data_IF_552679198747
#
_entry.id   IF_552679198747
#
_cell.length_a   1.000
_cell.length_b   1.000
_cell.length_c   1.000
_cell.angle_alpha   90.00
_cell.angle_beta   90.00
_cell.angle_gamma   90.00
#
_symmetry.space_group_name_H-M   'P 1'
#
loop_
_entity.id
_entity.type
_entity.pdbx_description
1 polymer ?
#
# COMPACT_ATOMS: atom_id res chain seq x y z
N UNK A 1 35.61 5.44 -2.83
CA UNK A 1 36.09 7.07 -3.03
C UNK A 1 36.88 7.89 -2.82
N UNK A 2 38.31 7.61 -3.61
CA UNK A 2 38.95 8.41 -2.45
C UNK A 2 38.76 10.25 -3.26
N UNK A 3 38.68 10.69 -2.43
CA UNK A 3 38.41 12.28 -2.50
C UNK A 3 39.99 13.44 -2.97
N UNK A 4 40.20 13.48 -4.27
CA UNK A 4 41.20 13.51 -5.08
C UNK A 4 42.26 13.00 -4.63
N UNK A 5 43.16 11.90 -5.68
CA UNK A 5 44.46 11.32 -5.61
C UNK A 5 45.09 11.97 -5.42
N UNK A 6 46.18 11.69 -4.12
CA UNK A 6 47.31 12.40 -3.07
C UNK A 6 47.76 13.67 -4.19
N UNK A 7 47.08 14.82 -4.05
CA UNK A 7 47.30 16.08 -4.30
C UNK A 7 47.17 16.84 -3.02
N UNK A 8 48.23 17.19 -2.51
CA UNK A 8 48.24 17.97 -1.57
C UNK A 8 48.18 19.69 -1.90
N UNK A 9 47.01 20.23 -1.88
CA UNK A 9 46.34 21.52 -2.40
C UNK A 9 45.19 21.68 -2.90
N UNK A 10 44.44 22.29 -3.07
CA UNK A 10 43.29 23.11 -4.23
C UNK A 10 43.68 24.08 -4.88
N UNK A 11 43.78 23.82 -6.19
CA UNK A 11 43.80 24.73 -7.30
C UNK A 11 42.72 24.92 -7.56
N UNK A 12 42.35 27.01 -7.75
CA UNK A 12 41.26 27.05 -8.38
C UNK A 12 40.50 26.41 -9.44
N UNK A 13 39.16 26.69 -9.34
CA UNK A 13 38.60 26.07 -10.51
C UNK A 13 39.07 27.13 -12.03
N UNK A 14 39.18 25.83 -13.25
CA UNK A 14 39.61 26.50 -14.12
C UNK A 14 38.47 27.74 -15.23
N UNK A 15 38.86 28.41 -15.04
CA UNK A 15 37.88 30.00 -15.64
C UNK A 15 37.58 29.40 -17.44
N UNK A 16 36.31 28.97 -18.13
CA UNK A 16 35.99 28.99 -19.23
C UNK A 16 36.35 29.86 -19.89
N UNK A 17 36.74 30.00 -21.32
CA UNK A 17 37.14 30.95 -22.26
C UNK A 17 35.75 31.65 -22.71
N UNK A 18 35.01 30.26 -23.38
CA UNK A 18 33.60 30.37 -23.52
C UNK A 18 32.38 30.25 -22.34
N UNK A 19 31.90 31.20 -22.09
CA UNK A 19 30.90 30.95 -21.14
C UNK A 19 29.58 30.91 -21.46
N UNK A 20 28.81 30.86 -22.72
CA UNK A 20 27.90 30.58 -23.50
C UNK A 20 28.13 29.89 -24.16
N UNK A 21 26.64 28.63 -24.52
CA UNK A 21 26.65 27.89 -25.69
C UNK A 21 27.52 28.22 -26.94
N UNK A 22 27.85 27.86 -27.78
CA UNK A 22 28.37 28.58 -29.01
C UNK A 22 27.37 27.75 -30.15
N UNK A 23 27.01 28.73 -31.46
CA UNK A 23 26.31 28.17 -32.49
C UNK A 23 26.69 26.89 -33.40
N UNK A 24 27.96 26.28 -33.02
CA UNK A 24 28.64 24.65 -33.48
C UNK A 24 28.11 24.13 -32.79
N UNK A 25 27.38 23.95 -31.35
CA UNK A 25 27.01 22.98 -30.51
C UNK A 25 26.07 22.16 -30.60
N UNK A 26 25.37 21.88 -31.35
CA UNK A 26 23.85 21.83 -31.81
C UNK A 26 23.25 21.04 -31.53
N UNK A 27 24.18 19.96 -30.67
CA UNK A 27 23.74 18.78 -28.78
C UNK A 27 23.05 20.01 -28.08
N UNK A 28 24.08 20.61 -27.52
CA UNK A 28 23.30 21.50 -26.40
C UNK A 28 22.36 22.39 -26.97
N UNK A 29 22.39 22.82 -28.30
CA UNK A 29 21.01 24.07 -28.73
C UNK A 29 19.82 22.90 -28.84
N UNK A 30 19.87 21.75 -29.33
CA UNK A 30 18.72 21.20 -29.44
C UNK A 30 17.91 20.92 -28.00
N UNK A 31 18.85 20.35 -27.07
CA UNK A 31 18.22 20.56 -25.49
C UNK A 31 17.86 21.49 -24.80
N UNK A 32 18.44 23.07 -25.50
CA UNK A 32 18.11 24.09 -24.95
C UNK A 32 16.31 24.44 -25.41
N UNK A 33 16.21 24.07 -26.79
CA UNK A 33 15.35 24.38 -27.81
C UNK A 33 14.00 23.19 -27.59
N UNK A 34 14.55 21.62 -26.69
CA UNK A 34 13.22 20.85 -26.25
C UNK A 34 12.58 21.97 -25.47
N UNK A 35 11.03 21.61 -25.60
CA UNK A 35 10.06 21.54 -24.70
C UNK A 35 10.47 20.73 -23.62
N UNK A 36 10.27 21.80 -22.48
CA UNK A 36 10.11 20.92 -20.91
C UNK A 36 9.08 19.98 -20.82
N UNK A 37 9.52 18.85 -20.47
CA UNK A 37 8.55 18.03 -19.54
C UNK A 37 7.87 18.50 -18.37
N UNK A 38 6.14 18.03 -18.93
CA UNK A 38 5.48 18.40 -17.67
C UNK A 38 5.31 17.07 -17.04
N UNK A 39 5.28 17.38 -15.62
CA UNK A 39 4.44 16.20 -14.98
C UNK A 39 5.42 16.03 -13.60
N UNK A 40 5.36 14.53 -13.12
CA UNK A 40 6.58 14.33 -11.53
C UNK A 40 8.06 14.69 -11.59
N UNK A 41 8.56 14.85 -12.84
CA UNK A 41 9.89 15.35 -13.10
C UNK A 41 10.10 16.38 -14.04
N UNK A 42 8.71 16.87 -14.28
CA UNK A 42 8.69 18.23 -15.02
C UNK A 42 9.33 19.52 -14.56
N UNK A 43 9.52 20.28 -15.35
CA UNK A 43 10.21 21.55 -14.90
C UNK A 43 8.98 22.80 -15.34
N UNK A 44 8.99 23.93 -14.60
CA UNK A 44 8.04 24.95 -14.81
C UNK A 44 7.14 24.91 -14.08
N UNK A 45 6.00 25.78 -14.37
CA UNK A 45 4.53 25.64 -14.28
C UNK A 45 3.61 25.19 -15.06
N UNK A 46 2.72 23.86 -14.24
CA UNK A 46 1.77 23.34 -15.16
C UNK A 46 0.49 24.35 -15.51
N UNK A 47 -0.03 24.17 -17.05
CA UNK A 47 -0.49 25.25 -17.76
C UNK A 47 -1.91 25.87 -16.98
N UNK A 48 -2.33 25.32 -16.14
CA UNK A 48 -3.63 25.96 -15.51
C UNK A 48 -3.09 26.53 -14.16
N UNK A 49 -1.93 26.63 -13.88
CA UNK A 49 -1.48 26.98 -12.25
C UNK A 49 -0.43 28.28 -12.24
N UNK A 50 -1.46 29.48 -12.03
CA UNK A 50 -1.09 30.72 -12.16
C UNK A 50 0.55 30.96 -11.41
N UNK A 51 1.10 31.90 -12.02
CA UNK A 51 2.55 32.13 -11.30
C UNK A 51 2.42 33.15 -10.85
N UNK A 52 2.94 33.50 -9.38
CA UNK A 52 3.27 34.84 -8.44
C UNK A 52 3.03 36.31 -9.62
N UNK A 53 2.88 37.00 -8.75
CA UNK A 53 2.95 37.93 -9.46
C UNK A 53 4.69 38.98 -9.17
N UNK A 54 4.42 39.75 -10.43
CA UNK A 54 6.62 40.00 -10.97
C UNK A 54 7.37 39.06 -10.99
N UNK A 55 6.77 37.71 -11.10
CA UNK A 55 8.12 36.94 -11.53
C UNK A 55 7.85 36.13 -13.17
N UNK A 56 8.45 35.70 -14.07
CA UNK A 56 7.99 35.31 -14.97
C UNK A 56 8.23 33.90 -15.16
N UNK A 57 7.27 33.35 -16.28
CA UNK A 57 6.66 31.93 -16.06
C UNK A 57 7.40 31.10 -16.84
N UNK A 58 8.39 31.12 -17.69
CA UNK A 58 9.19 30.88 -18.78
C UNK A 58 10.36 30.86 -17.83
N UNK A 59 12.16 30.11 -18.17
CA UNK A 59 13.01 30.75 -17.95
C UNK A 59 13.64 31.58 -19.03
N UNK A 60 14.68 32.18 -18.69
CA UNK A 60 15.20 33.15 -19.28
C UNK A 60 16.13 32.24 -20.38
N UNK A 61 15.53 32.37 -21.70
CA UNK A 61 16.77 31.64 -22.83
C UNK A 61 17.83 32.06 -22.94
N UNK A 62 18.60 30.49 -23.06
CA UNK A 62 20.10 31.11 -22.87
C UNK A 62 20.89 31.41 -24.46
N UNK A 63 21.59 32.64 -24.29
CA UNK A 63 22.54 33.42 -25.10
C UNK A 63 23.08 32.59 -25.85
N UNK A 64 22.80 32.28 -27.13
CA UNK A 64 24.08 31.11 -27.97
C UNK A 64 24.39 32.67 -28.83
N UNK A 65 26.02 32.27 -28.71
CA UNK A 65 27.05 32.86 -29.51
C UNK A 65 27.65 32.40 -30.24
N UNK A 66 27.84 33.46 -31.16
CA UNK A 66 28.46 33.21 -32.40
C UNK A 66 29.88 33.94 -32.25
N UNK A 67 30.99 32.61 -32.04
CA UNK A 67 32.27 33.20 -32.06
C UNK A 67 33.28 34.60 -33.11
N UNK A 68 32.66 34.31 -34.24
CA UNK A 68 33.12 35.02 -35.31
C UNK A 68 32.63 36.50 -34.56
N UNK A 69 31.10 36.72 -34.37
CA UNK A 69 30.79 38.21 -33.85
C UNK A 69 31.42 38.57 -32.54
N UNK A 70 31.65 37.60 -31.31
CA UNK A 70 32.16 38.08 -30.53
C UNK A 70 34.04 38.62 -31.05
N UNK A 71 34.17 37.95 -31.76
CA UNK A 71 35.82 38.37 -32.27
C UNK A 71 35.63 39.68 -33.13
N UNK A 72 34.72 39.80 -33.80
CA UNK A 72 34.48 40.80 -35.00
C UNK A 72 33.74 42.17 -33.70
N UNK A 73 33.01 41.99 -32.68
CA UNK A 73 32.75 43.28 -31.86
C UNK A 73 33.97 43.47 -30.78
N UNK A 74 34.71 42.32 -30.75
CA UNK A 74 35.95 42.33 -29.33
C UNK A 74 37.25 43.60 -30.02
N UNK A 75 37.80 42.75 -31.75
CA UNK A 75 38.66 43.38 -32.03
C UNK A 75 37.52 44.55 -33.27
N UNK A 76 38.26 46.28 -33.22
CA UNK A 76 37.69 46.83 -34.05
C UNK A 76 38.45 46.59 -35.69
N UNK A 77 37.62 46.70 -36.34
CA UNK A 77 38.40 46.49 -37.51
C UNK A 77 39.34 48.05 -37.99
N UNK A 78 40.53 48.25 -38.56
CA UNK A 78 41.67 49.60 -38.44
C UNK A 78 40.70 50.15 -39.20
N UNK A 79 40.79 51.40 -38.62
CA UNK A 79 40.83 52.33 -39.71
C UNK A 79 42.17 53.07 -39.91
N UNK A 80 42.07 52.86 -41.73
CA UNK A 80 43.40 53.23 -42.13
C UNK A 80 44.39 54.35 -41.45
N UNK A 81 45.44 54.30 -41.00
CA UNK A 81 46.51 55.64 -40.33
C UNK A 81 46.68 55.20 -38.83
N UNK A 82 46.31 54.20 -38.32
CA UNK A 82 47.05 54.11 -36.81
C UNK A 82 48.11 52.45 -36.58
N UNK A 83 49.32 52.77 -36.52
CA UNK A 83 50.25 52.10 -36.17
C UNK A 83 50.04 50.98 -35.25
N UNK A 84 48.88 49.99 -34.72
CA UNK A 84 48.94 49.50 -33.92
C UNK A 84 50.43 49.07 -33.47
N UNK A 85 50.39 48.91 -32.18
CA UNK A 85 51.69 48.30 -31.31
C UNK A 85 51.73 46.77 -31.60
N UNK A 86 53.03 46.37 -32.33
CA UNK A 86 53.00 45.34 -32.00
C UNK A 86 52.40 44.18 -31.19
N UNK A 87 52.22 44.77 -29.81
CA UNK A 87 51.59 44.23 -28.69
C UNK A 87 50.36 44.28 -28.76
N UNK A 88 49.46 44.86 -29.31
CA UNK A 88 48.15 45.31 -29.56
C UNK A 88 47.90 44.00 -30.91
N UNK A 89 48.53 43.77 -31.85
CA UNK A 89 48.18 43.05 -32.81
C UNK A 89 48.75 41.30 -32.21
N UNK A 90 49.63 41.11 -31.55
CA UNK A 90 49.29 40.32 -30.97
C UNK A 90 48.43 39.91 -29.92
N UNK A 91 48.03 39.90 -29.01
CA UNK A 91 46.80 40.42 -28.37
C UNK A 91 45.64 40.29 -29.14
N UNK A 92 45.10 40.93 -30.11
CA UNK A 92 44.25 40.11 -31.20
C UNK A 92 44.67 38.89 -31.60
N UNK A 93 45.75 38.77 -32.06
CA UNK A 93 45.50 37.31 -32.37
C UNK A 93 45.51 36.29 -31.25
N UNK A 94 46.32 36.08 -30.45
CA UNK A 94 45.59 35.50 -29.50
C UNK A 94 44.24 35.46 -28.89
N UNK A 95 43.67 36.56 -28.67
CA UNK A 95 42.34 36.44 -28.23
C UNK A 95 41.33 35.73 -29.55
N UNK A 96 41.36 35.81 -30.51
CA UNK A 96 40.78 35.68 -31.97
C UNK A 96 41.42 33.74 -32.16
N UNK A 97 42.40 33.49 -31.84
CA UNK A 97 43.00 32.13 -31.99
C UNK A 97 42.37 31.10 -30.49
N UNK A 98 42.42 32.11 -29.36
CA UNK A 98 41.77 31.55 -28.26
C UNK A 98 40.21 31.00 -28.24
N UNK A 99 39.48 31.72 -29.03
CA UNK A 99 37.95 31.48 -29.02
C UNK A 99 38.05 30.70 -29.94
N UNK A 100 38.54 30.19 -31.40
CA UNK A 100 38.85 29.62 -32.46
C UNK A 100 38.74 28.01 -31.66
N UNK A 101 39.90 27.89 -31.37
CA UNK A 101 40.33 26.89 -30.78
C UNK A 101 39.26 26.16 -29.70
N UNK A 102 39.03 26.85 -28.51
CA UNK A 102 38.17 26.65 -27.45
C UNK A 102 36.69 26.01 -28.18
N UNK A 103 36.23 26.62 -29.32
CA UNK A 103 35.15 26.19 -30.23
C UNK A 103 35.29 24.83 -30.87
N UNK A 104 36.10 24.91 -31.32
CA UNK A 104 36.57 23.38 -31.67
C UNK A 104 36.89 22.37 -30.70
N UNK A 105 37.47 22.75 -29.85
CA UNK A 105 37.99 21.49 -28.93
C UNK A 105 36.26 21.27 -28.20
N UNK A 106 35.62 22.09 -28.16
CA UNK A 106 34.37 21.91 -27.83
C UNK A 106 33.69 20.82 -28.22
N UNK A 107 33.48 21.29 -29.81
CA UNK A 107 32.63 20.31 -30.70
C UNK A 107 33.56 19.28 -30.32
N UNK A 108 35.03 19.26 -30.94
CA UNK A 108 35.65 17.05 -30.55
C UNK A 108 35.04 17.03 -29.28
N UNK A 109 35.09 17.60 -27.90
CA UNK A 109 35.18 16.99 -26.78
C UNK A 109 33.60 16.31 -26.65
N UNK A 110 32.67 17.01 -27.60
CA UNK A 110 31.24 16.44 -27.73
C UNK A 110 31.14 14.84 -28.66
N UNK A 111 31.66 14.83 -29.63
CA UNK A 111 32.19 14.16 -30.66
C UNK A 111 32.37 12.93 -30.06
N UNK A 112 33.51 12.87 -29.18
CA UNK A 112 34.07 11.97 -28.21
C UNK A 112 33.47 11.18 -27.10
N UNK A 113 32.31 12.26 -26.88
CA UNK A 113 31.92 11.52 -25.62
C UNK A 113 30.39 10.52 -26.55
N UNK A 114 29.96 11.07 -27.57
CA UNK A 114 28.87 10.44 -28.07
C UNK A 114 29.74 9.18 -28.75
N UNK A 115 30.95 9.35 -29.29
CA UNK A 115 31.62 7.93 -29.37
C UNK A 115 31.61 7.06 -28.69
N UNK A 116 32.17 7.43 -27.24
CA UNK A 116 32.52 6.79 -26.21
C UNK A 116 30.92 5.99 -25.75
N UNK A 117 29.79 6.76 -25.43
CA UNK A 117 28.78 6.59 -25.31
C UNK A 117 27.72 5.22 -26.32
N UNK A 118 28.42 5.38 -27.29
CA UNK A 118 27.64 4.86 -28.32
C UNK A 118 28.76 3.19 -28.43
N UNK A 119 29.93 3.16 -27.99
CA UNK A 119 30.48 2.33 -27.86
C UNK A 119 30.43 1.16 -26.28
N UNK A 120 30.50 2.23 -25.21
CA UNK A 120 29.84 1.54 -24.05
C UNK A 120 28.29 0.86 -24.23
N UNK A 121 27.04 1.61 -25.15
CA UNK A 121 26.07 0.75 -25.52
C UNK A 121 26.52 -0.65 -26.39
N UNK A 122 27.34 -0.41 -27.27
CA UNK A 122 27.42 -1.63 -28.01
C UNK A 122 28.09 -2.81 -27.34
N UNK A 123 29.16 -2.31 -25.87
CA UNK A 123 29.64 -3.17 -24.91
C UNK A 123 28.26 -4.04 -24.46
N UNK A 124 27.67 -3.23 -23.24
CA UNK A 124 26.50 -3.87 -22.65
C UNK A 124 25.50 -4.68 -23.77
N UNK A 125 25.33 -3.95 -24.72
CA UNK A 125 24.11 -4.99 -25.47
C UNK A 125 25.41 -6.44 -26.11
N UNK A 126 26.63 -6.39 -26.37
CA UNK A 126 27.05 -7.62 -26.51
C UNK A 126 27.33 -8.41 -24.93
N UNK A 127 27.71 -7.70 -23.62
CA UNK A 127 27.67 -8.25 -22.41
C UNK A 127 26.11 -9.02 -22.44
N UNK A 128 25.17 -8.41 -22.72
CA UNK A 128 23.37 -8.84 -22.49
C UNK A 128 23.48 -9.94 -23.36
N UNK A 129 23.90 -9.97 -24.85
CA UNK A 129 23.83 -11.26 -25.82
C UNK A 129 24.67 -12.13 -25.09
N UNK A 130 25.72 -12.15 -24.71
CA UNK A 130 26.67 -13.48 -23.90
C UNK A 130 26.21 -13.53 -23.03
N UNK A 131 25.43 -13.28 -22.10
CA UNK A 131 24.73 -13.30 -21.01
C UNK A 131 23.55 -14.08 -21.21
N UNK A 132 22.71 -13.90 -22.23
CA UNK A 132 21.64 -14.34 -22.89
C UNK A 132 21.96 -15.75 -23.46
N UNK A 133 23.50 -15.70 -23.74
CA UNK A 133 23.49 -17.35 -24.55
C UNK A 133 23.48 -18.85 -23.67
N UNK A 134 22.34 -19.55 -23.75
CA UNK A 134 22.09 -20.67 -23.19
C UNK A 134 24.15 -21.49 -23.22
N UNK A 135 24.30 -21.95 -21.56
CA UNK A 135 25.55 -22.50 -21.58
C UNK A 135 24.88 -23.83 -21.24
N UNK A 136 26.18 -24.90 -21.81
CA UNK A 136 26.13 -26.52 -21.52
C UNK A 136 26.07 -26.59 -19.38
N UNK A 137 26.59 -25.42 -18.96
CA UNK A 137 26.24 -25.49 -17.37
C UNK A 137 25.17 -25.04 -16.66
N UNK A 138 24.08 -24.55 -17.90
CA UNK A 138 22.65 -23.77 -17.00
C UNK A 138 21.93 -25.01 -17.15
N UNK A 139 21.85 -26.22 -17.32
CA UNK A 139 21.23 -27.19 -17.02
C UNK A 139 21.99 -27.73 -16.25
N UNK A 140 22.53 -27.45 -15.50
CA UNK A 140 23.40 -27.95 -13.88
C UNK A 140 22.84 -27.82 -12.87
N UNK A 141 22.09 -26.19 -13.17
CA UNK A 141 21.55 -25.17 -12.03
C UNK A 141 20.32 -25.61 -12.00
N UNK A 142 19.93 -26.48 -10.81
CA UNK A 142 18.42 -26.21 -10.60
C UNK A 142 17.58 -25.68 -10.90
N UNK A 143 16.57 -25.60 -12.09
CA UNK A 143 15.43 -24.70 -12.32
C UNK A 143 14.18 -25.35 -11.62
N UNK A 144 12.93 -24.30 -12.13
CA UNK A 144 12.20 -24.64 -11.34
C UNK A 144 11.09 -24.08 -12.17
N UNK A 145 11.28 -24.47 -14.00
CA UNK A 145 10.48 -23.16 -15.01
C UNK A 145 9.11 -23.10 -14.86
N UNK A 146 8.06 -24.19 -14.08
CA UNK A 146 7.04 -23.98 -13.97
C UNK A 146 6.32 -23.41 -12.94
N UNK A 147 7.27 -23.42 -11.70
CA UNK A 147 6.51 -22.65 -10.40
C UNK A 147 7.22 -21.36 -10.89
N UNK A 148 8.12 -20.72 -11.52
CA UNK A 148 8.31 -19.61 -11.68
C UNK A 148 7.26 -18.95 -12.79
N UNK A 149 7.69 -19.59 -13.89
CA UNK A 149 6.70 -19.24 -15.12
C UNK A 149 5.55 -18.51 -14.39
N UNK A 150 5.01 -17.31 -15.30
CA UNK A 150 3.73 -16.91 -15.45
C UNK A 150 2.49 -17.74 -15.65
N UNK A 151 3.13 -18.96 -16.28
CA UNK A 151 2.02 -19.88 -16.59
C UNK A 151 0.57 -20.39 -15.29
N UNK A 152 1.51 -20.33 -13.53
CA UNK A 152 0.61 -20.06 -12.51
C UNK A 152 1.00 -18.92 -11.68
N UNK A 153 -0.29 -17.96 -11.76
CA UNK A 153 -0.05 -17.05 -11.14
C UNK A 153 0.41 -17.73 -9.38
N UNK A 154 0.83 -15.99 -9.18
CA UNK A 154 0.99 -16.68 -7.52
C UNK A 154 -0.21 -16.47 -6.76
N UNK A 155 -1.33 -15.87 -7.56
CA UNK A 155 -2.46 -15.73 -6.71
C UNK A 155 -3.67 -15.88 -7.89
N UNK A 156 -4.75 -16.96 -7.90
CA UNK A 156 -5.81 -17.34 -8.42
C UNK A 156 -6.73 -16.07 -7.89
N UNK A 157 -6.95 -15.61 -8.97
CA UNK A 157 -8.72 -14.68 -8.78
C UNK A 157 -9.66 -15.73 -8.27
N UNK A 158 -10.82 -15.86 -6.98
CA UNK A 158 -11.98 -16.27 -6.94
C UNK A 158 -12.91 -16.24 -8.15
N UNK A 159 -13.47 -17.25 -8.85
CA UNK A 159 -14.70 -17.15 -9.67
C UNK A 159 -16.14 -16.55 -9.09
N UNK A 160 -16.90 -15.85 -9.69
CA UNK A 160 -17.79 -15.26 -9.22
C UNK A 160 -18.77 -16.38 -8.17
N UNK A 161 -19.01 -17.46 -8.66
CA UNK A 161 -19.75 -18.56 -8.22
C UNK A 161 -19.13 -18.59 -6.45
N UNK A 162 -17.45 -18.81 -6.54
CA UNK A 162 -16.85 -18.97 -5.40
C UNK A 162 -16.96 -17.56 -4.46
N UNK A 163 -16.91 -16.46 -4.47
CA UNK A 163 -17.30 -15.11 -4.02
C UNK A 163 -18.36 -15.56 -3.69
N UNK A 164 -19.51 -15.36 -3.97
CA UNK A 164 -21.15 -16.01 -3.79
C UNK A 164 -21.02 -16.87 -2.49
N UNK A 165 -20.26 -17.97 -2.76
CA UNK A 165 -20.47 -19.32 -2.22
C UNK A 165 -20.11 -18.70 -0.20
N UNK A 166 -18.82 -18.11 -0.70
CA UNK A 166 -18.39 -17.41 0.40
C UNK A 166 -18.86 -16.19 1.05
N UNK A 167 -19.55 -15.57 0.36
CA UNK A 167 -20.51 -14.50 1.30
C UNK A 167 -22.17 -15.23 1.64
N UNK A 168 -22.26 -16.31 1.10
CA UNK A 168 -23.35 -17.25 1.82
C UNK A 168 -22.93 -18.05 2.93
N UNK A 169 -22.05 -17.98 3.36
CA UNK A 169 -21.17 -18.84 4.20
C UNK A 169 -20.71 -17.45 5.39
N UNK A 170 -20.71 -16.52 4.99
CA UNK A 170 -20.25 -15.07 5.78
C UNK A 170 -21.98 -15.18 6.08
N UNK A 171 -22.77 -14.83 5.78
CA UNK A 171 -23.83 -14.71 6.35
C UNK A 171 -24.61 -15.29 7.10
N UNK A 172 -24.61 -16.58 6.56
CA UNK A 172 -25.03 -17.76 7.58
C UNK A 172 -24.34 -17.59 8.62
N UNK A 173 -23.09 -17.67 9.16
CA UNK A 173 -22.43 -17.39 10.53
C UNK A 173 -22.46 -16.43 11.00
N UNK A 174 -22.98 -15.07 10.56
CA UNK A 174 -23.31 -14.04 11.15
C UNK A 174 -24.90 -14.15 11.57
N UNK A 175 -25.58 -14.74 10.74
CA UNK A 175 -27.22 -15.16 11.48
C UNK A 175 -27.22 -16.28 12.34
N UNK A 176 -26.86 -17.54 12.29
CA UNK A 176 -26.66 -18.18 13.66
C UNK A 176 -25.96 -17.75 14.63
N UNK A 177 -24.88 -17.24 14.87
CA UNK A 177 -23.98 -16.29 15.47
C UNK A 177 -25.37 -15.17 16.53
N UNK A 178 -25.90 -14.15 15.66
CA UNK A 178 -27.57 -13.99 16.25
C UNK A 178 -28.55 -14.61 16.61
N UNK A 179 -28.69 -15.74 15.65
CA UNK A 179 -29.71 -16.58 16.38
C UNK A 179 -29.50 -17.26 18.35
N UNK A 180 -27.69 -17.54 17.96
CA UNK A 180 -27.36 -17.77 19.61
C UNK A 180 -27.88 -17.21 20.42
N UNK A 181 -26.92 -15.72 20.18
CA UNK A 181 -27.56 -14.80 20.62
C UNK A 181 -29.04 -14.42 20.92
N UNK A 182 -29.54 -14.36 20.28
CA UNK A 182 -31.04 -14.75 20.72
C UNK A 182 -31.73 -15.47 21.62
N UNK A 183 -31.49 -16.36 21.40
CA UNK A 183 -31.18 -17.71 22.25
C UNK A 183 -30.90 -17.54 23.85
N UNK A 184 -29.81 -17.31 23.99
CA UNK A 184 -29.65 -16.83 25.37
C UNK A 184 -30.36 -15.74 26.14
N UNK A 185 -30.82 -14.77 25.24
CA UNK A 185 -31.82 -13.70 25.74
C UNK A 185 -33.20 -14.56 26.11
N UNK A 186 -33.50 -15.24 25.22
CA UNK A 186 -34.61 -15.65 25.29
C UNK A 186 -34.64 -16.43 26.79
N UNK A 187 -33.40 -17.64 26.71
CA UNK A 187 -33.50 -18.02 28.02
C UNK A 187 -33.29 -17.32 29.91
N UNK A 188 -32.51 -16.15 29.41
CA UNK A 188 -32.39 -15.13 30.58
C UNK A 188 -33.57 -14.69 30.65
N UNK A 189 -34.61 -14.24 29.65
CA UNK A 189 -35.68 -13.78 29.87
C UNK A 189 -36.70 -14.68 30.65
N UNK A 190 -36.74 -15.96 30.23
CA UNK A 190 -37.59 -17.24 30.74
C UNK A 190 -37.17 -17.35 32.10
N UNK A 191 -35.62 -17.68 32.64
CA UNK A 191 -35.33 -17.30 33.92
C UNK A 191 -35.84 -16.26 34.73
N UNK A 192 -35.95 -15.11 34.49
CA UNK A 192 -36.65 -13.76 35.20
C UNK A 192 -38.17 -14.01 35.23
N UNK A 193 -38.73 -14.38 34.27
CA UNK A 193 -40.04 -15.01 34.42
C UNK A 193 -40.81 -15.82 35.52
N UNK A 194 -39.62 -17.09 35.76
CA UNK A 194 -39.65 -18.07 36.66
C UNK A 194 -39.70 -17.60 38.78
N UNK A 195 -38.26 -16.71 38.31
CA UNK A 195 -38.07 -15.63 39.69
C UNK A 195 -39.23 -14.54 39.99
N UNK A 196 -39.73 -14.46 39.30
CA UNK A 196 -41.04 -13.03 39.00
C UNK A 196 -41.41 -13.20 40.25
N UNK A 197 -42.16 -14.63 40.41
CA UNK A 197 -43.11 -15.46 41.23
C UNK A 197 -42.50 -15.21 42.93
N UNK A 198 -41.48 -14.89 42.80
CA UNK A 198 -40.50 -14.46 44.03
C UNK A 198 -40.73 -12.70 44.44
N UNK A 199 -40.05 -11.98 43.35
CA UNK A 199 -39.95 -10.86 43.61
C UNK A 199 -41.39 -9.96 44.19
N UNK A 200 -41.17 -9.07 45.01
CA UNK A 200 -42.05 -7.92 45.94
C UNK A 200 -42.51 -7.00 45.19
N UNK A 201 -43.13 -6.85 44.06
CA UNK A 201 -43.85 -5.63 43.39
C UNK A 201 -44.62 -4.90 44.29
N UNK A 202 -45.75 -5.58 45.12
CA UNK A 202 -46.66 -4.34 46.05
C UNK A 202 -46.23 -4.71 47.37
N UNK A 203 -47.02 -3.72 48.15
CA UNK A 203 -46.62 -3.61 49.35
C UNK A 203 -47.19 -4.93 50.37
N UNK A 204 -48.20 -4.88 50.09
CA UNK A 204 -48.84 -6.43 50.26
C UNK A 204 -48.41 -7.55 50.07
N UNK A 205 -47.47 -7.98 49.54
CA UNK A 205 -46.47 -8.99 49.18
C UNK A 205 -45.42 -8.79 50.12
N UNK A 206 -45.16 -7.38 50.20
CA UNK A 206 -43.85 -6.57 51.10
C UNK A 206 -44.20 -7.66 52.45
N UNK A 207 -45.10 -7.02 53.17
CA UNK A 207 -45.99 -7.57 54.80
C UNK A 207 -46.04 -8.91 54.85
N UNK A 208 -46.57 -9.87 53.79
CA UNK A 208 -46.89 -11.07 54.02
C UNK A 208 -45.56 -11.93 54.04
N UNK A 209 -44.20 -11.10 53.16
CA UNK A 209 -42.94 -12.17 53.30
C UNK A 209 -42.55 -11.90 54.49
N UNK A 210 -42.45 -10.21 55.22
CA UNK A 210 -41.84 -10.15 56.36
C UNK A 210 -42.16 -11.13 57.07
N UNK A 211 -43.68 -11.23 57.28
CA UNK A 211 -44.12 -12.00 58.35
C UNK A 211 -43.78 -13.34 58.19
N UNK A 212 -43.66 -13.93 57.03
CA UNK A 212 -42.74 -15.32 56.63
C UNK A 212 -41.26 -15.37 57.02
N UNK A 213 -40.41 -14.49 56.96
CA UNK A 213 -39.17 -14.56 57.17
C UNK A 213 -38.47 -14.28 58.67
N UNK A 214 -39.46 -13.69 59.51
CA UNK A 214 -39.28 -13.24 60.87
C UNK A 214 -39.60 -14.99 61.67
N UNK A 215 -40.57 -15.49 61.82
CA UNK A 215 -40.18 -16.88 62.26
C UNK A 215 -40.16 -18.13 61.32
N UNK A 216 -38.48 -18.61 61.43
CA UNK A 216 -37.60 -19.68 61.03
C UNK A 216 -36.65 -19.67 60.98
N UNK A 217 -35.51 -20.02 62.40
CA UNK A 217 -34.02 -20.20 62.30
C UNK A 217 -34.12 -21.39 63.07
N UNK A 218 -33.99 -22.60 61.92
CA UNK A 218 -34.32 -23.74 62.02
C UNK A 218 -34.79 -24.68 60.94
N UNK A 219 -33.67 -25.06 60.22
CA UNK A 219 -33.32 -26.83 60.15
C UNK A 219 -32.48 -26.83 59.65
N UNK A 220 -31.41 -28.38 60.21
CA UNK A 220 -30.36 -29.23 59.36
C UNK A 220 -30.61 -29.81 58.55
N UNK A 221 -30.56 -30.55 57.63
CA UNK A 221 -30.48 -31.70 56.85
C UNK A 221 -29.69 -31.62 55.89
N UNK A 222 -29.55 -33.07 56.51
CA UNK A 222 -28.26 -34.12 55.08
C UNK A 222 -27.45 -33.52 53.86
N UNK A 223 -26.37 -33.64 53.68
CA UNK A 223 -25.63 -33.02 52.94
C UNK A 223 -25.49 -34.54 51.80
N UNK A 224 -25.93 -35.65 51.92
CA UNK A 224 -26.01 -36.69 50.91
C UNK A 224 -27.21 -36.94 49.83
N UNK A 225 -28.21 -36.74 50.71
CA UNK A 225 -29.68 -37.02 49.83
C UNK A 225 -29.78 -35.87 48.55
N UNK A 226 -29.43 -34.99 49.30
CA UNK A 226 -29.40 -33.00 48.51
C UNK A 226 -28.15 -33.49 47.13
N UNK A 227 -26.70 -33.96 47.45
CA UNK A 227 -25.99 -34.53 46.14
C UNK A 227 -26.67 -35.38 45.15
N UNK A 228 -27.76 -36.34 45.48
CA UNK A 228 -28.24 -37.08 44.55
C UNK A 228 -29.14 -36.35 43.75
N UNK A 229 -30.12 -35.74 44.56
CA UNK A 229 -31.18 -34.60 43.95
C UNK A 229 -30.64 -33.86 43.15
N UNK A 230 -29.51 -33.06 43.35
CA UNK A 230 -28.63 -32.32 42.53
C UNK A 230 -27.95 -32.95 41.28
N UNK A 231 -27.66 -33.87 41.23
CA UNK A 231 -27.16 -34.43 40.23
C UNK A 231 -28.16 -34.88 38.99
N UNK A 232 -29.31 -35.53 39.81
CA UNK A 232 -30.54 -36.06 38.73
C UNK A 232 -31.24 -34.58 37.96
N UNK A 233 -31.13 -33.47 38.85
CA UNK A 233 -31.11 -32.19 38.16
C UNK A 233 -30.59 -31.89 37.51
N UNK A 234 -29.32 -31.75 37.19
CA UNK A 234 -28.12 -31.37 36.07
C UNK A 234 -28.21 -32.35 34.90
N UNK A 235 -28.84 -33.43 35.48
CA UNK A 235 -28.56 -34.64 33.71
C UNK A 235 -30.29 -34.47 33.47
N UNK A 236 -31.38 -34.23 34.19
CA UNK A 236 -32.70 -32.97 33.36
C UNK A 236 -32.22 -32.07 32.98
N UNK A 237 -31.58 -31.30 33.34
CA UNK A 237 -31.36 -29.94 32.91
C UNK A 237 -30.51 -29.94 31.36
N UNK A 238 -29.82 -30.90 31.18
CA UNK A 238 -28.69 -31.16 30.03
C UNK A 238 -29.69 -31.98 28.98
N UNK A 239 -30.41 -32.82 29.08
CA UNK A 239 -31.37 -33.89 28.19
C UNK A 239 -32.36 -33.35 28.22
N UNK A 240 -33.31 -32.26 28.76
CA UNK A 240 -34.14 -31.31 28.70
C UNK A 240 -34.63 -29.93 28.43
N UNK A 241 -33.75 -29.44 28.79
CA UNK A 241 -33.25 -28.01 28.75
C UNK A 241 -33.47 -27.35 30.02
N UNK A 242 -34.34 -27.77 31.27
CA UNK A 242 -34.86 -27.41 32.37
C UNK A 242 -34.47 -26.35 33.00
N UNK A 243 -35.15 -25.18 33.55
CA UNK A 243 -34.89 -24.19 34.33
C UNK A 243 -35.28 -24.23 35.97
N UNK A 244 -33.93 -24.33 36.94
CA UNK A 244 -34.47 -24.18 38.83
C UNK A 244 -35.21 -25.20 38.80
N UNK A 245 -35.10 -26.28 39.26
CA UNK A 245 -36.08 -26.95 39.70
C UNK A 245 -37.38 -27.95 38.95
N UNK A 246 -37.47 -28.12 37.83
CA UNK A 246 -38.39 -28.43 36.98
C UNK A 246 -39.04 -27.74 36.20
N UNK A 247 -39.06 -26.24 36.19
CA UNK A 247 -39.43 -25.89 35.52
C UNK A 247 -38.95 -26.04 33.82
N UNK A 248 -39.91 -25.53 32.84
CA UNK A 248 -39.85 -25.70 31.28
C UNK A 248 -38.63 -24.96 30.88
N UNK A 249 -38.00 -25.72 29.85
CA UNK A 249 -37.00 -24.97 29.16
C UNK A 249 -37.08 -24.36 28.11
N UNK A 250 -36.67 -23.33 27.83
CA UNK A 250 -37.22 -22.74 26.21
C UNK A 250 -37.43 -23.81 25.36
N UNK A 251 -36.68 -24.87 24.93
CA UNK A 251 -36.55 -25.88 24.12
C UNK A 251 -38.01 -26.56 24.30
N UNK A 252 -38.29 -26.58 25.41
CA UNK A 252 -39.74 -27.53 25.81
C UNK A 252 -41.02 -26.87 25.87
N UNK A 253 -40.42 -25.30 25.64
CA UNK A 253 -41.72 -24.71 25.36
C UNK A 253 -41.98 -24.08 24.18
N UNK A 254 -40.74 -24.54 23.17
CA UNK A 254 -40.82 -24.00 21.71
C UNK A 254 -41.20 -24.95 21.15
N UNK A 255 -41.27 -26.68 21.96
CA UNK A 255 -42.20 -27.82 21.25
C UNK A 255 -43.01 -27.38 21.19
N UNK A 256 -43.76 -27.06 22.38
CA UNK A 256 -45.20 -27.10 22.54
C UNK A 256 -45.86 -25.84 21.52
N UNK A 257 -45.37 -24.87 21.65
CA UNK A 257 -45.38 -24.10 20.93
C UNK A 257 -45.53 -24.18 19.03
N UNK A 258 -44.69 -25.15 18.73
CA UNK A 258 -44.86 -25.54 17.17
C UNK A 258 -45.70 -26.63 17.60
N UNK A 259 -46.38 -27.39 18.21
CA UNK A 259 -47.29 -28.50 18.24
C UNK A 259 -46.39 -30.07 18.12
N UNK A 260 -44.96 -29.65 17.55
CA UNK A 260 -43.99 -31.20 17.21
C UNK A 260 -44.52 -31.88 18.38
N UNK A 261 -44.33 -31.68 19.86
CA UNK A 261 -44.48 -32.46 20.60
C UNK A 261 -45.91 -33.52 20.74
N UNK A 262 -46.62 -32.97 20.12
CA UNK A 262 -48.52 -33.12 19.80
C UNK A 262 -48.50 -34.43 18.85
N UNK A 263 -47.38 -34.06 18.15
CA UNK A 263 -47.33 -34.79 16.36
C UNK A 263 -46.27 -35.88 16.29
N UNK A 264 -45.29 -35.84 17.77
CA UNK A 264 -44.51 -37.28 17.80
C UNK A 264 -45.24 -37.86 18.63
N UNK A 265 -45.98 -37.95 20.28
CA UNK A 265 -46.74 -38.80 20.66
C UNK A 265 -47.80 -39.13 20.08
N UNK A 266 -48.70 -38.66 18.99
CA UNK A 266 -49.50 -39.78 17.66
C UNK A 266 -48.61 -40.18 16.66
N UNK A 267 -47.78 -40.26 16.39
CA UNK A 267 -46.82 -41.10 15.77
C UNK A 267 -45.96 -42.03 16.78
N UNK A 268 -45.91 -41.90 18.35
CA UNK A 268 -45.76 -43.12 18.78
C UNK A 268 -46.67 -43.88 19.56
N UNK A 269 -47.58 -43.30 19.92
CA UNK A 269 -48.70 -44.17 19.72
C UNK A 269 -49.38 -44.88 18.60
N UNK A 270 -49.41 -44.19 17.94
CA UNK A 270 -49.86 -44.97 16.26
C UNK A 270 -48.63 -46.54 16.12
N UNK A 271 -47.13 -46.38 16.79
CA UNK A 271 -46.54 -47.27 16.43
C UNK A 271 -46.24 -48.08 17.35
N UNK A 272 -46.79 -48.16 18.74
CA UNK A 272 -47.30 -48.85 20.07
C UNK A 272 -48.58 -49.53 19.91
N UNK A 273 -49.42 -49.01 19.03
CA UNK A 273 -50.26 -49.73 18.34
C UNK A 273 -50.60 -50.52 17.31
N UNK A 274 -49.02 -50.84 16.86
CA UNK A 274 -49.06 -52.11 15.99
C UNK A 274 -48.71 -53.08 16.30
#
# INVERSE_FOLDING_TARGET
MGKKAVQSGVLPPLRSILKHPTVKQTDVIAKIRERPVLGMRGTGYAPNVQQPLGSRREPRQVEVVDVERIIARSVPQRQDGALASAKAQLRIKYFSESLRQEEQRLVKCAEMIREKQEKMEQQRELELRELAREKLSDLTIPSLPHIISSEVPFMRDRTPEEKQLLAAKREYNRNYREYLTRQEKLEKLLKLYYASEEFIVTEQQLTSRLDKLIPIRRLVTNIEETRRAHLETQLADSLFGTIQQQKPGVPMVREYLDDSAKQFAAEMDAKLSK
#
